data_IF_467363854554
#
_entry.id   IF_467363854554
#
_cell.length_a   1.000
_cell.length_b   1.000
_cell.length_c   1.000
_cell.angle_alpha   90.00
_cell.angle_beta   90.00
_cell.angle_gamma   90.00
#
_symmetry.space_group_name_H-M   'P 1'
#
loop_
_entity.id
_entity.type
_entity.pdbx_description
1 polymer ?
#
# COMPACT_ATOMS: atom_id res chain seq x y z
N UNK A 1 -47.02 -21.60 27.25
CA UNK A 1 -46.24 -21.75 26.74
C UNK A 1 -45.67 -19.99 26.98
N UNK A 2 -44.84 -19.80 28.15
CA UNK A 2 -44.62 -18.90 28.51
C UNK A 2 -43.42 -18.14 27.62
N UNK A 3 -43.48 -16.53 27.05
CA UNK A 3 -42.79 -15.96 26.26
C UNK A 3 -41.99 -15.78 27.32
N UNK A 4 -40.51 -15.66 27.28
CA UNK A 4 -39.58 -15.55 28.22
C UNK A 4 -39.51 -14.00 27.48
N UNK A 5 -39.58 -12.88 27.53
CA UNK A 5 -38.99 -11.63 27.17
C UNK A 5 -37.67 -11.52 27.80
N UNK A 6 -36.18 -11.58 27.20
CA UNK A 6 -35.27 -11.42 27.70
C UNK A 6 -35.00 -9.64 27.52
N UNK A 7 -34.97 -8.59 28.51
CA UNK A 7 -35.11 -7.27 27.87
C UNK A 7 -33.43 -7.01 27.69
N UNK A 8 -33.30 -6.55 26.05
CA UNK A 8 -31.90 -6.50 25.61
C UNK A 8 -31.31 -5.39 26.44
N UNK A 9 -30.60 -5.82 27.64
CA UNK A 9 -29.36 -4.79 28.31
C UNK A 9 -28.32 -3.88 27.80
N UNK A 10 -29.08 -2.74 28.28
CA UNK A 10 -28.03 -1.55 27.69
C UNK A 10 -26.01 -2.22 27.21
N UNK A 11 -26.17 -1.80 26.58
CA UNK A 11 -24.75 -2.57 26.41
C UNK A 11 -23.83 -0.88 26.50
N UNK A 12 -23.22 -1.81 27.57
CA UNK A 12 -22.73 -0.33 28.32
C UNK A 12 -21.33 -0.88 27.21
N UNK A 13 -20.62 0.20 26.49
CA UNK A 13 -19.79 0.71 25.99
C UNK A 13 -18.67 1.26 26.75
N UNK A 14 -17.52 -0.30 27.26
CA UNK A 14 -17.09 0.85 28.29
C UNK A 14 -16.04 1.07 26.88
N UNK A 15 -16.06 2.98 27.26
CA UNK A 15 -14.92 3.35 26.27
C UNK A 15 -13.29 2.97 26.26
N UNK A 16 -13.12 2.49 25.31
CA UNK A 16 -11.61 2.57 25.30
C UNK A 16 -11.09 3.27 24.69
N UNK A 17 -10.48 4.35 25.96
CA UNK A 17 -9.62 5.44 25.58
C UNK A 17 -7.95 4.95 25.56
N UNK A 18 -7.66 4.91 24.23
CA UNK A 18 -6.13 4.42 24.08
C UNK A 18 -5.13 5.52 25.86
N UNK A 19 -4.41 4.75 26.18
CA UNK A 19 -3.70 5.17 27.52
C UNK A 19 -3.36 6.40 26.86
N UNK A 20 -3.25 7.91 27.47
CA UNK A 20 -2.52 8.60 26.45
C UNK A 20 -1.04 8.71 26.64
N UNK A 21 -0.50 7.51 27.07
CA UNK A 21 0.87 7.07 27.38
C UNK A 21 1.41 6.34 26.30
N UNK A 22 0.49 5.77 25.38
CA UNK A 22 1.09 4.49 23.80
C UNK A 22 1.12 5.17 22.81
N UNK A 23 0.83 6.67 23.16
CA UNK A 23 1.57 7.55 21.75
C UNK A 23 2.71 7.65 20.92
N UNK A 24 2.47 6.98 19.64
CA UNK A 24 3.59 7.05 19.17
C UNK A 24 4.13 5.68 19.28
N UNK A 25 4.11 4.82 17.85
CA UNK A 25 4.56 3.24 18.18
C UNK A 25 5.76 3.05 17.01
N UNK A 26 7.09 3.57 17.44
CA UNK A 26 7.97 3.30 16.22
C UNK A 26 8.13 2.16 15.82
N UNK A 27 7.97 1.83 14.47
CA UNK A 27 7.75 0.57 13.80
C UNK A 27 9.04 0.47 13.28
N UNK A 28 10.09 -0.40 13.52
CA UNK A 28 11.40 -0.78 12.94
C UNK A 28 11.26 -1.94 11.51
N UNK A 29 11.72 -1.82 10.22
CA UNK A 29 11.97 -2.48 9.37
C UNK A 29 13.48 -2.85 9.10
N UNK A 30 13.73 -3.93 9.05
CA UNK A 30 14.72 -4.40 8.58
C UNK A 30 14.71 -4.43 6.98
N UNK A 31 15.69 -3.28 6.38
CA UNK A 31 16.29 -3.10 5.04
C UNK A 31 17.39 -3.70 4.80
N UNK A 32 18.06 -4.02 5.53
CA UNK A 32 19.80 -4.45 5.43
C UNK A 32 20.16 -5.52 4.21
N UNK A 33 19.32 -5.92 4.21
CA UNK A 33 19.22 -7.35 3.15
C UNK A 33 17.58 -6.80 2.17
N UNK A 34 18.12 -6.80 0.49
CA UNK A 34 16.92 -6.10 0.18
C UNK A 34 16.65 -6.76 -1.55
N UNK A 35 15.89 -7.99 -0.69
CA UNK A 35 15.72 -9.02 -2.08
C UNK A 35 15.39 -8.55 -3.14
N UNK A 36 15.07 -9.88 -4.47
CA UNK A 36 14.49 -9.59 -5.35
C UNK A 36 13.36 -9.38 -5.26
N UNK A 37 12.39 -10.08 -4.44
CA UNK A 37 10.57 -9.37 -4.43
C UNK A 37 10.69 -8.23 -3.90
N UNK A 38 11.74 -7.65 -2.60
CA UNK A 38 11.55 -6.35 -2.73
C UNK A 38 11.59 -5.57 -3.80
N UNK A 39 12.44 -5.54 -4.82
CA UNK A 39 12.56 -4.74 -5.96
C UNK A 39 11.40 -5.21 -6.95
N UNK A 40 11.07 -6.40 -6.96
CA UNK A 40 9.85 -6.15 -7.38
C UNK A 40 8.49 -5.72 -7.22
N UNK A 41 8.43 -5.55 -5.97
CA UNK A 41 7.34 -4.98 -5.55
C UNK A 41 7.08 -3.82 -6.02
N UNK A 42 8.26 -2.72 -6.14
CA UNK A 42 8.63 -1.14 -6.35
C UNK A 42 7.95 -1.40 -8.14
N UNK A 43 8.71 -2.09 -8.87
CA UNK A 43 8.33 -2.25 -10.15
C UNK A 43 7.13 -2.71 -10.73
N UNK A 44 6.55 -3.65 -10.10
CA UNK A 44 5.04 -4.35 -10.15
C UNK A 44 3.84 -3.19 -9.99
N UNK A 45 4.55 -2.14 -8.80
CA UNK A 45 3.56 -1.46 -8.32
C UNK A 45 3.50 -0.15 -9.80
N UNK A 46 4.71 0.26 -9.88
CA UNK A 46 4.58 1.25 -11.15
C UNK A 46 4.13 0.97 -12.42
N UNK A 47 4.45 -0.32 -12.76
CA UNK A 47 3.74 -0.71 -14.28
C UNK A 47 2.13 -0.65 -13.14
N UNK A 48 1.76 -1.37 -12.91
CA UNK A 48 0.31 -1.47 -12.01
C UNK A 48 -0.31 -0.01 -12.04
N UNK A 49 0.36 1.00 -11.48
CA UNK A 49 0.07 2.61 -11.75
C UNK A 49 -0.04 3.31 -13.45
N UNK A 50 0.50 2.59 -13.66
CA UNK A 50 0.67 2.94 -15.20
C UNK A 50 -0.69 2.55 -15.90
N UNK A 51 -0.64 1.16 -15.60
CA UNK A 51 -1.95 0.25 -16.25
C UNK A 51 -3.32 0.36 -15.89
N UNK A 52 -3.53 0.67 -14.36
CA UNK A 52 -4.96 0.30 -14.08
C UNK A 52 -5.64 1.36 -13.71
N UNK A 53 -4.40 2.54 -13.25
CA UNK A 53 -5.20 3.70 -12.61
C UNK A 53 -5.98 4.17 -14.02
N UNK A 54 -6.86 5.08 -12.99
CA UNK A 54 -7.85 5.66 -14.08
C UNK A 54 -7.69 6.84 -14.47
N UNK A 55 -7.12 7.79 -13.73
CA UNK A 55 -7.03 9.29 -13.89
C UNK A 55 -5.82 10.05 -13.67
N UNK A 56 -4.47 8.64 -14.66
CA UNK A 56 -3.66 9.35 -14.74
C UNK A 56 -3.65 10.06 -16.20
N UNK A 57 -2.59 11.31 -15.76
CA UNK A 57 -2.70 12.35 -17.06
C UNK A 57 -1.76 11.43 -18.05
N UNK A 58 -2.01 11.63 -19.39
CA UNK A 58 -1.49 10.89 -19.97
C UNK A 58 -1.64 9.59 -20.38
N UNK A 59 -2.51 8.46 -19.84
CA UNK A 59 -2.27 7.55 -19.22
C UNK A 59 -2.73 6.69 -21.29
N UNK A 60 -1.67 5.78 -20.67
CA UNK A 60 -1.15 4.35 -21.66
C UNK A 60 -2.77 4.03 -21.76
N UNK A 61 -3.74 4.07 -21.16
CA UNK A 61 -5.04 3.95 -21.54
C UNK A 61 -5.39 4.33 -22.75
N UNK A 62 -5.38 5.43 -23.41
CA UNK A 62 -5.33 6.40 -24.55
C UNK A 62 -4.92 5.99 -25.85
N UNK A 63 -3.63 4.73 -25.72
CA UNK A 63 -3.19 4.13 -26.60
C UNK A 63 -4.22 3.04 -27.38
N UNK A 64 -4.17 3.14 -28.46
CA UNK A 64 -4.98 2.45 -29.78
C UNK A 64 -4.61 0.69 -29.37
N UNK A 65 -3.91 0.56 -29.04
CA UNK A 65 -3.77 -0.67 -28.56
C UNK A 65 -4.10 -1.33 -26.60
N UNK A 66 -4.36 -0.32 -26.25
CA UNK A 66 -4.72 -0.90 -25.07
C UNK A 66 -6.02 -1.99 -24.96
N UNK A 67 -5.91 -2.78 -24.00
CA UNK A 67 -4.69 -3.04 -23.07
C UNK A 67 -3.40 -3.88 -23.04
N UNK A 68 -3.15 -4.21 -24.57
CA UNK A 68 -1.97 -4.83 -24.75
C UNK A 68 -0.65 -4.25 -25.26
N UNK A 69 -0.44 -2.97 -24.88
CA UNK A 69 0.60 -1.91 -24.79
C UNK A 69 1.75 -2.17 -23.83
N UNK A 70 2.88 -2.29 -24.56
CA UNK A 70 4.35 -2.37 -24.12
C UNK A 70 4.90 -0.62 -23.46
N UNK A 71 6.37 -1.27 -23.21
CA UNK A 71 7.29 0.15 -22.49
C UNK A 71 7.88 0.92 -24.23
N UNK A 72 8.14 0.05 -25.02
CA UNK A 72 8.11 0.28 -26.72
C UNK A 72 7.06 1.58 -27.09
N UNK A 73 5.75 0.78 -26.72
CA UNK A 73 4.42 1.87 -27.36
C UNK A 73 4.57 3.10 -26.41
N UNK A 74 4.77 3.08 -25.53
CA UNK A 74 5.12 3.97 -23.92
C UNK A 74 5.80 5.05 -24.49
N UNK A 75 7.10 4.56 -25.21
CA UNK A 75 7.99 5.43 -25.35
C UNK A 75 7.71 5.94 -27.26
N UNK A 76 7.27 5.32 -27.84
CA UNK A 76 7.63 5.85 -29.30
C UNK A 76 6.00 6.89 -29.63
N UNK A 77 4.94 6.69 -28.57
CA UNK A 77 3.56 7.57 -29.05
C UNK A 77 3.59 8.72 -27.99
N UNK A 78 4.28 9.14 -26.75
CA UNK A 78 4.75 9.79 -25.54
C UNK A 78 5.64 11.20 -26.25
N UNK A 79 5.46 12.13 -25.66
CA UNK A 79 6.34 13.57 -26.24
C UNK A 79 7.86 12.88 -25.15
N UNK A 80 9.09 13.77 -25.82
CA UNK A 80 10.07 13.38 -24.89
C UNK A 80 9.73 14.24 -23.40
N UNK A 81 8.73 14.45 -23.15
CA UNK A 81 8.87 15.28 -21.40
C UNK A 81 7.90 14.66 -20.98
N UNK A 82 7.29 13.11 -21.61
CA UNK A 82 6.22 12.31 -20.60
C UNK A 82 6.43 12.09 -19.42
N UNK A 83 7.66 11.44 -19.19
CA UNK A 83 7.86 11.17 -17.95
C UNK A 83 7.82 11.91 -16.90
N UNK A 84 8.34 12.93 -17.11
CA UNK A 84 8.35 14.63 -16.12
C UNK A 84 7.15 14.88 -16.00
N UNK A 85 5.91 14.56 -17.12
CA UNK A 85 4.33 14.95 -16.70
C UNK A 85 3.76 14.01 -15.63
N UNK A 86 4.43 12.49 -15.71
CA UNK A 86 4.05 11.19 -15.20
C UNK A 86 4.61 11.18 -13.68
N UNK A 87 5.82 11.32 -13.32
CA UNK A 87 6.51 11.22 -11.99
C UNK A 87 5.65 11.39 -11.25
N UNK A 88 5.25 13.01 -10.87
CA UNK A 88 4.59 13.22 -9.91
C UNK A 88 3.41 12.43 -9.58
N UNK A 89 2.83 11.87 -10.41
CA UNK A 89 1.62 10.75 -10.08
C UNK A 89 1.94 9.59 -9.45
N UNK A 90 3.06 9.40 -10.46
CA UNK A 90 3.60 8.00 -9.61
C UNK A 90 4.43 8.17 -8.25
N UNK A 91 4.86 9.22 -7.89
CA UNK A 91 5.41 9.38 -6.62
C UNK A 91 4.07 9.24 -6.04
N UNK A 92 2.69 9.76 -6.41
CA UNK A 92 1.98 10.06 -5.15
C UNK A 92 0.94 9.10 -5.00
N UNK A 93 -0.27 8.69 -6.44
CA UNK A 93 -1.07 7.86 -6.25
C UNK A 93 -0.52 6.48 -6.78
N UNK A 94 1.01 6.12 -7.66
CA UNK A 94 1.78 4.40 -7.74
C UNK A 94 2.31 4.75 -6.12
N UNK A 95 2.50 5.06 -5.25
CA UNK A 95 2.53 4.80 -4.07
C UNK A 95 1.61 4.21 -3.11
N UNK A 96 0.40 4.14 -3.49
CA UNK A 96 -0.65 3.26 -3.29
C UNK A 96 -0.30 2.08 -3.90
N UNK A 97 -0.34 1.55 -4.82
CA UNK A 97 0.34 0.20 -5.58
C UNK A 97 1.69 -0.07 -4.75
N UNK A 98 2.46 0.40 -4.70
CA UNK A 98 3.37 0.02 -4.01
C UNK A 98 3.25 -0.02 -2.66
N UNK A 99 2.21 0.28 -1.97
CA UNK A 99 2.02 -0.51 -0.41
C UNK A 99 1.26 -1.30 -0.50
N UNK A 100 0.35 -1.49 -1.13
CA UNK A 100 -0.62 -2.99 -1.94
C UNK A 100 0.42 -4.16 -1.47
N UNK A 101 1.61 -3.92 -2.25
CA UNK A 101 2.58 -4.79 -3.18
C UNK A 101 3.64 -5.31 -1.97
N UNK A 102 3.87 -4.07 -1.27
CA UNK A 102 4.83 -4.02 0.03
C UNK A 102 4.26 -4.20 1.19
N UNK A 103 2.80 -4.12 1.68
CA UNK A 103 2.12 -4.86 3.02
C UNK A 103 2.05 -6.02 3.24
N UNK A 104 1.71 -7.03 1.71
CA UNK A 104 1.78 -8.00 1.46
C UNK A 104 3.04 -9.08 1.23
N UNK A 105 3.79 -8.06 1.56
CA UNK A 105 4.93 -8.96 1.41
C UNK A 105 5.76 -8.94 2.73
N UNK A 106 6.75 -10.20 2.88
CA UNK A 106 7.44 -11.01 3.96
C UNK A 106 8.54 -9.69 4.61
N UNK A 107 8.90 -8.39 3.74
CA UNK A 107 9.55 -7.35 4.13
C UNK A 107 8.45 -6.44 5.08
N UNK A 108 7.73 -6.64 4.46
CA UNK A 108 6.03 -5.41 4.63
C UNK A 108 5.78 -5.66 6.16
N UNK A 109 6.08 -7.09 6.71
CA UNK A 109 5.62 -7.70 7.53
C UNK A 109 5.39 -7.33 8.79
N UNK A 110 6.27 -6.41 9.26
CA UNK A 110 6.11 -5.68 10.85
C UNK A 110 5.32 -4.10 10.56
N UNK A 111 5.50 -3.68 9.40
CA UNK A 111 4.24 -2.50 8.98
C UNK A 111 3.02 -2.86 9.24
N UNK A 112 2.44 -4.14 8.30
CA UNK A 112 1.00 -4.96 8.26
C UNK A 112 0.88 -4.96 9.39
N UNK A 113 1.49 -5.82 9.96
CA UNK A 113 1.20 -6.01 11.94
C UNK A 113 0.75 -4.88 12.48
N UNK A 114 1.85 -3.98 12.24
CA UNK A 114 1.60 -2.65 13.40
C UNK A 114 0.15 -2.11 12.68
N UNK A 115 -0.21 -2.19 11.61
CA UNK A 115 -1.39 -1.44 10.96
C UNK A 115 -3.17 -2.49 11.40
N UNK A 116 -2.68 -3.78 11.53
CA UNK A 116 -3.72 -4.51 12.13
C UNK A 116 -3.79 -4.56 12.83
N UNK A 117 -2.82 -4.51 13.88
CA UNK A 117 -3.16 -4.49 15.43
C UNK A 117 -3.55 -3.29 15.95
N UNK A 118 -3.29 -1.74 15.21
CA UNK A 118 -3.87 -0.38 15.69
C UNK A 118 -5.24 -0.45 15.06
N UNK A 119 -5.89 -1.36 13.93
CA UNK A 119 -6.87 -1.17 13.53
C UNK A 119 -7.78 -2.33 14.48
N UNK A 120 -7.25 -3.04 14.77
CA UNK A 120 -7.80 -4.19 15.80
C UNK A 120 -8.23 -3.50 17.40
N UNK A 121 -7.15 -2.98 17.84
CA UNK A 121 -7.20 -2.03 19.03
C UNK A 121 -8.68 -1.06 18.74
N UNK A 122 -9.09 -0.15 18.15
CA UNK A 122 -9.95 0.93 17.56
C UNK A 122 -10.89 0.33 17.39
N UNK A 123 -11.18 -1.18 16.75
CA UNK A 123 -12.31 -1.52 16.26
C UNK A 123 -13.29 -2.22 17.53
N UNK A 124 -12.55 -2.74 18.30
CA UNK A 124 -12.50 -3.49 19.59
C UNK A 124 -13.21 -4.94 18.77
N UNK A 125 -12.51 -4.95 17.76
CA UNK A 125 -13.12 -6.66 16.53
C UNK A 125 -13.29 -7.52 17.93
N UNK A 126 -14.30 -8.06 18.32
CA UNK A 126 -14.36 -9.24 19.29
C UNK A 126 -14.22 -10.36 18.80
N UNK A 127 -14.35 -10.34 16.86
CA UNK A 127 -14.63 -11.30 16.36
C UNK A 127 -12.52 -11.65 15.27
N UNK A 128 -12.03 -10.71 15.74
CA UNK A 128 -10.88 -10.51 14.73
C UNK A 128 -10.15 -11.47 15.34
N UNK A 129 -10.12 -12.28 16.68
CA UNK A 129 -9.56 -13.33 17.02
C UNK A 129 -9.16 -14.78 16.62
N UNK A 130 -11.03 -14.50 15.14
CA UNK A 130 -11.41 -15.80 14.47
C UNK A 130 -10.99 -15.66 13.10
N UNK A 131 -10.50 -14.43 12.68
CA UNK A 131 -10.40 -13.93 11.56
C UNK A 131 -8.39 -13.86 11.13
N UNK A 132 -7.89 -15.39 11.13
CA UNK A 132 -6.66 -15.69 10.69
C UNK A 132 -5.81 -15.01 9.83
N UNK A 133 -6.31 -14.83 8.47
CA UNK A 133 -5.53 -14.41 7.67
C UNK A 133 -5.96 -12.89 7.62
N UNK A 134 -5.21 -11.99 6.71
CA UNK A 134 -5.41 -10.48 6.14
C UNK A 134 -4.98 -10.10 4.79
N UNK A 135 -5.37 -9.47 4.52
CA UNK A 135 -4.64 -8.92 2.96
C UNK A 135 -4.95 -7.07 2.91
N UNK A 136 -3.99 -6.85 2.21
CA UNK A 136 -4.02 -5.20 1.49
C UNK A 136 -4.65 -5.14 0.26
N UNK A 137 -5.85 -4.60 0.11
CA UNK A 137 -5.99 -4.82 -1.88
C UNK A 137 -6.69 -2.92 -1.81
N UNK A 138 -6.62 -3.10 -2.92
CA UNK A 138 -6.86 -1.52 -3.40
C UNK A 138 -8.36 -1.53 -3.60
N UNK A 139 -8.98 -0.31 -2.92
CA UNK A 139 -9.78 -0.08 -3.28
C UNK A 139 -10.07 1.59 -4.22
N UNK A 140 -11.61 1.45 -3.83
CA UNK A 140 -12.18 2.98 -4.70
C UNK A 140 -12.56 3.32 -5.98
N UNK A 141 -12.43 3.87 -6.78
CA UNK A 141 -12.72 3.90 -8.14
C UNK A 141 -11.97 4.19 -9.32
N UNK A 142 -10.39 4.87 -8.40
CA UNK A 142 -9.17 5.27 -8.92
C UNK A 142 -8.58 4.39 -9.68
N UNK A 143 -8.75 3.11 -9.41
CA UNK A 143 -7.86 1.59 -10.17
C UNK A 143 -8.77 0.90 -10.34
N UNK A 144 -8.62 0.46 -12.03
CA UNK A 144 -8.97 -0.91 -12.09
C UNK A 144 -8.76 -2.44 -11.70
N UNK A 145 -7.93 -2.22 -10.58
CA UNK A 145 -7.70 -3.22 -9.60
C UNK A 145 -8.58 -3.56 -8.50
N UNK A 146 -9.26 -2.83 -8.08
CA UNK A 146 -10.01 -2.66 -7.03
C UNK A 146 -11.46 -3.77 -7.12
N UNK A 147 -11.35 -4.71 -6.65
CA UNK A 147 -11.88 -5.84 -5.92
C UNK A 147 -13.14 -6.03 -5.61
N UNK A 148 -13.17 -4.64 -4.87
CA UNK A 148 -14.11 -4.53 -3.63
C UNK A 148 -15.50 -4.48 -4.06
N UNK A 149 -16.41 -5.20 -5.34
CA UNK A 149 -17.61 -5.82 -5.60
C UNK A 149 -17.90 -6.63 -4.82
N UNK A 150 -17.71 -7.05 -3.65
CA UNK A 150 -18.32 -7.90 -3.03
C UNK A 150 -17.40 -8.13 -1.43
N UNK A 151 -18.13 -6.95 -0.82
CA UNK A 151 -18.21 -6.97 0.70
C UNK A 151 -19.18 -7.47 1.77
N UNK A 152 -18.91 -8.37 2.30
CA UNK A 152 -19.89 -8.30 3.37
C UNK A 152 -19.42 -7.58 4.59
N UNK A 153 -20.51 -6.63 4.80
CA UNK A 153 -20.34 -5.12 5.95
C UNK A 153 -20.67 -6.06 7.22
N UNK A 154 -20.15 -5.78 8.61
CA UNK A 154 -20.13 -5.88 9.53
C UNK A 154 -21.78 -6.28 9.76
N UNK A 155 -21.78 -7.50 10.48
CA UNK A 155 -23.31 -8.26 10.93
C UNK A 155 -24.31 -7.94 10.25
N UNK A 156 -24.58 -7.29 9.25
CA UNK A 156 -25.45 -6.94 8.34
C UNK A 156 -25.70 -6.71 6.65
N UNK A 157 -26.14 -7.85 7.04
CA UNK A 157 -26.23 -8.41 5.02
C UNK A 157 -25.38 -8.50 4.05
N UNK A 158 -25.80 -9.61 3.64
CA UNK A 158 -24.84 -9.84 2.50
C UNK A 158 -25.50 -9.18 1.04
N UNK A 159 -24.94 -7.59 1.35
CA UNK A 159 -25.45 -6.93 -0.02
C UNK A 159 -24.42 -6.44 -1.32
N UNK A 160 -24.33 -7.02 -2.30
CA UNK A 160 -23.37 -5.76 -3.56
C UNK A 160 -23.39 -4.61 -3.11
N UNK A 161 -22.68 -3.99 -2.78
CA UNK A 161 -22.48 -2.83 -2.68
C UNK A 161 -22.66 -1.94 -4.07
N UNK A 162 -23.60 -1.42 -3.65
CA UNK A 162 -23.54 -0.45 -5.52
C UNK A 162 -24.11 0.75 -5.30
N UNK A 163 -23.48 1.47 -3.89
CA UNK A 163 -24.03 3.33 -3.43
C UNK A 163 -22.40 3.65 -3.34
N UNK A 164 -22.77 4.18 -4.66
CA UNK A 164 -20.44 5.74 -4.63
C UNK A 164 -20.61 6.16 -3.28
N UNK A 165 -21.53 6.34 -2.60
CA UNK A 165 -21.48 7.01 -1.05
C UNK A 165 -20.52 5.58 -0.11
N UNK A 166 -20.75 4.56 -0.37
CA UNK A 166 -20.19 3.40 0.53
C UNK A 166 -18.26 3.73 0.95
N UNK A 167 -18.05 3.62 1.92
CA UNK A 167 -16.64 3.97 2.05
C UNK A 167 -15.91 3.34 1.25
N UNK A 168 -16.02 2.01 1.14
CA UNK A 168 -14.81 1.35 -0.32
C UNK A 168 -14.73 2.13 -1.54
N UNK A 169 -15.97 2.97 -2.14
CA UNK A 169 -16.14 3.55 -3.08
C UNK A 169 -14.38 5.13 -2.80
N UNK A 170 -14.65 4.96 -1.95
CA UNK A 170 -14.14 6.55 -1.12
C UNK A 170 -12.93 6.38 -0.52
N UNK A 171 -12.40 5.33 -0.73
CA UNK A 171 -11.14 5.09 0.04
C UNK A 171 -10.03 4.63 -1.22
N UNK A 172 -8.72 4.59 -0.92
CA UNK A 172 -7.93 3.94 -1.86
C UNK A 172 -7.14 2.51 -1.27
N UNK A 173 -7.13 2.28 0.25
CA UNK A 173 -6.88 0.53 0.69
C UNK A 173 -7.72 0.07 1.56
N UNK A 174 -7.83 -1.35 1.33
CA UNK A 174 -8.96 -2.26 2.68
C UNK A 174 -7.65 -2.98 2.79
N UNK A 175 -7.93 -3.58 4.01
CA UNK A 175 -7.46 -5.02 4.98
C UNK A 175 -8.43 -5.15 5.15
N UNK A 176 -8.38 -6.28 4.21
CA UNK A 176 -9.20 -7.81 4.40
C UNK A 176 -9.11 -8.61 5.28
N UNK A 177 -9.85 -9.02 5.79
CA UNK A 177 -9.79 -10.24 6.79
C UNK A 177 -10.72 -11.38 6.64
N UNK A 178 -9.88 -12.90 6.81
CA UNK A 178 -10.39 -13.65 6.34
C UNK A 178 -10.13 -14.89 7.30
N UNK A 179 -11.54 -15.88 7.78
CA UNK A 179 -11.24 -17.37 8.14
C UNK A 179 -10.04 -18.11 7.46
N UNK A 180 -10.31 -18.18 5.79
CA UNK A 180 -9.37 -18.83 4.88
C UNK A 180 -8.18 -18.47 4.16
N UNK A 181 -7.29 -19.05 3.77
CA UNK A 181 -6.25 -18.41 3.46
C UNK A 181 -5.99 -18.12 1.98
N UNK A 182 -7.13 -18.22 1.22
CA UNK A 182 -7.47 -18.28 -0.18
C UNK A 182 -8.23 -17.13 -0.19
N UNK A 183 -9.16 -16.48 1.26
CA UNK A 183 -10.15 -15.68 1.00
C UNK A 183 -11.37 -16.50 0.29
N UNK A 184 -11.56 -17.42 0.24
CA UNK A 184 -13.19 -17.97 0.44
C UNK A 184 -13.64 -17.47 1.51
N UNK A 185 -14.91 -17.62 1.38
CA UNK A 185 -16.07 -16.89 2.48
C UNK A 185 -16.58 -15.59 2.98
N UNK A 186 -16.78 -15.69 3.71
CA UNK A 186 -17.18 -13.98 4.76
C UNK A 186 -15.47 -13.49 4.82
N UNK A 187 -15.82 -12.58 4.79
CA UNK A 187 -14.38 -10.91 4.70
C UNK A 187 -15.05 -10.19 5.63
N UNK A 188 -14.17 -9.34 6.31
CA UNK A 188 -14.00 -8.26 6.86
C UNK A 188 -13.28 -7.37 6.64
N UNK A 189 -13.12 -6.03 6.16
CA UNK A 189 -12.71 -4.94 5.73
C UNK A 189 -12.92 -4.09 6.43
N UNK A 190 -11.54 -3.21 6.76
CA UNK A 190 -11.41 -1.66 7.13
C UNK A 190 -10.90 -0.89 6.00
N UNK A 191 -11.32 0.10 6.48
CA UNK A 191 -11.15 0.77 4.81
C UNK A 191 -9.98 2.25 5.02
N UNK A 192 -8.93 3.01 4.16
CA UNK A 192 -8.07 3.51 4.57
C UNK A 192 -8.04 4.49 3.16
N UNK A 193 -6.70 5.58 4.54
CA UNK A 193 -6.31 6.11 2.56
C UNK A 193 -4.70 6.37 2.45
N UNK A 194 -4.44 7.17 1.96
CA UNK A 194 -3.02 7.19 0.70
C UNK A 194 -2.66 8.32 0.63
N UNK A 195 -2.56 9.34 1.53
CA UNK A 195 -2.11 10.07 0.98
C UNK A 195 0.06 10.23 0.89
N UNK A 196 0.15 10.21 -0.37
CA UNK A 196 1.65 10.08 -0.60
C UNK A 196 2.77 11.06 -0.05
N UNK A 197 2.75 12.18 -0.78
CA UNK A 197 3.92 13.47 0.01
C UNK A 197 2.73 14.36 0.73
N UNK A 198 2.18 13.59 1.51
CA UNK A 198 0.74 15.05 1.58
C UNK A 198 0.36 14.45 3.23
N UNK A 199 1.33 13.32 3.77
CA UNK A 199 1.36 12.29 4.66
C UNK A 199 1.01 13.32 6.21
N UNK A 200 1.75 14.58 6.38
CA UNK A 200 1.02 15.65 7.75
C UNK A 200 -0.85 15.96 7.72
N UNK A 201 -1.31 16.02 6.35
CA UNK A 201 -2.45 16.21 6.58
C UNK A 201 -3.85 14.50 7.01
N UNK A 202 -2.83 13.57 7.68
CA UNK A 202 -3.72 12.40 8.23
C UNK A 202 -3.18 13.17 9.65
N UNK A 203 -2.74 13.71 10.02
CA UNK A 203 -2.79 14.42 11.92
C UNK A 203 -3.99 15.43 11.68
N UNK A 204 -4.75 16.00 10.65
CA UNK A 204 -5.69 17.14 10.95
C UNK A 204 -6.85 16.75 10.77
N UNK A 205 -7.44 17.83 11.55
CA UNK A 205 -9.06 16.97 11.53
C UNK A 205 -9.85 17.36 10.74
N UNK A 206 -9.28 18.51 9.86
CA UNK A 206 -9.82 19.25 8.19
C UNK A 206 -9.94 18.21 7.28
N UNK A 207 -8.30 17.31 7.63
CA UNK A 207 -8.69 15.88 6.56
C UNK A 207 -9.69 14.83 6.69
N UNK A 208 -9.77 14.05 7.98
CA UNK A 208 -10.75 13.54 8.19
C UNK A 208 -12.64 13.88 8.02
N UNK A 209 -12.28 15.09 8.02
CA UNK A 209 -13.84 16.00 7.95
C UNK A 209 -14.59 16.05 6.52
N UNK A 210 -13.45 16.07 5.71
CA UNK A 210 -13.64 15.76 4.18
C UNK A 210 -13.90 14.40 3.99
N UNK A 211 -13.77 13.41 4.36
CA UNK A 211 -13.71 12.19 4.27
C UNK A 211 -14.88 11.19 4.70
N UNK A 212 -14.84 9.78 4.25
CA UNK A 212 -15.88 9.19 4.61
C UNK A 212 -15.75 8.51 6.04
N UNK A 213 -16.50 8.96 6.60
CA UNK A 213 -16.64 8.57 8.77
C UNK A 213 -16.07 6.95 9.16
N UNK A 214 -16.39 6.55 7.99
CA UNK A 214 -16.06 5.02 8.28
C UNK A 214 -14.49 4.24 8.05
N UNK A 215 -13.74 5.18 7.48
CA UNK A 215 -12.66 5.47 7.37
C UNK A 215 -11.58 4.95 8.84
N UNK A 216 -10.80 3.96 8.70
CA UNK A 216 -10.42 3.47 9.86
C UNK A 216 -8.88 3.97 10.04
N UNK A 217 -8.08 3.89 8.73
CA UNK A 217 -6.57 4.24 8.93
C UNK A 217 -6.52 5.02 7.75
N UNK A 218 -5.09 5.76 7.47
CA UNK A 218 -4.34 6.62 6.96
C UNK A 218 -2.67 5.60 6.88
N UNK A 219 -2.37 5.90 5.70
CA UNK A 219 -1.01 6.20 5.10
C UNK A 219 -0.57 7.23 4.55
N UNK A 220 0.81 7.94 4.94
CA UNK A 220 1.00 8.70 4.33
C UNK A 220 2.84 9.36 4.22
N UNK A 221 3.30 9.74 3.32
CA UNK A 221 4.79 9.99 3.74
C UNK A 221 5.22 11.68 4.17
N UNK A 222 6.16 12.35 5.15
CA UNK A 222 6.16 12.67 5.80
C UNK A 222 7.59 13.32 5.72
N UNK A 223 8.16 14.64 5.64
CA UNK A 223 9.28 14.75 6.03
C UNK A 223 9.89 14.39 7.60
N UNK A 224 10.90 14.03 7.55
CA UNK A 224 11.19 13.76 8.63
C UNK A 224 11.91 14.49 9.79
N UNK A 225 11.42 15.13 11.13
CA UNK A 225 11.41 15.87 11.68
C UNK A 225 13.20 16.20 12.20
N UNK A 226 14.18 16.49 11.46
CA UNK A 226 15.57 16.57 11.41
C UNK A 226 15.66 17.40 12.85
N UNK A 227 16.77 17.24 13.81
CA UNK A 227 16.88 17.87 15.14
C UNK A 227 17.41 19.41 14.24
N UNK A 228 17.59 20.52 14.59
CA UNK A 228 17.86 21.98 13.96
C UNK A 228 19.16 21.64 14.95
N UNK A 229 19.92 21.88 13.60
CA UNK A 229 21.92 22.03 14.11
C UNK A 229 21.55 22.71 15.06
N UNK A 230 22.06 22.68 16.29
CA UNK A 230 22.72 23.76 16.78
C UNK A 230 23.92 24.64 16.23
N UNK A 231 23.81 26.13 16.15
CA UNK A 231 25.49 26.34 15.62
C UNK A 231 26.62 25.73 16.25
N UNK A 232 27.51 25.08 15.77
CA UNK A 232 28.70 24.87 16.84
C UNK A 232 28.90 22.99 17.05
N UNK A 233 27.64 22.34 16.91
CA UNK A 233 27.82 21.31 16.76
C UNK A 233 28.32 20.26 15.87
N UNK A 234 29.29 19.37 15.88
CA UNK A 234 30.45 18.81 15.26
C UNK A 234 29.28 17.38 14.97
N UNK A 235 29.44 17.23 13.93
CA UNK A 235 28.46 15.93 13.00
C UNK A 235 27.11 15.79 13.83
N UNK A 236 26.28 16.26 14.21
CA UNK A 236 25.15 15.75 15.06
C UNK A 236 24.66 14.52 14.61
N UNK A 237 24.78 13.61 15.59
CA UNK A 237 23.89 11.89 15.39
C UNK A 237 22.64 12.21 14.48
N UNK A 238 23.09 11.40 13.23
CA UNK A 238 22.41 11.53 12.17
C UNK A 238 21.13 10.26 12.97
N UNK A 239 20.08 10.66 13.23
CA UNK A 239 18.63 10.29 13.29
C UNK A 239 18.62 9.63 12.12
N UNK A 240 18.18 7.89 12.39
CA UNK A 240 17.69 6.98 11.00
C UNK A 240 16.28 7.48 10.91
N UNK A 241 15.85 8.03 9.95
CA UNK A 241 14.56 8.43 9.23
C UNK A 241 13.87 6.42 9.76
N UNK A 242 12.14 6.85 10.21
CA UNK A 242 11.28 6.35 11.27
C UNK A 242 10.29 5.87 10.21
N UNK A 243 9.30 5.33 10.74
CA UNK A 243 8.16 4.48 10.46
C UNK A 243 7.56 4.72 11.74
N UNK A 244 6.16 5.42 12.08
CA UNK A 244 5.71 5.74 13.00
C UNK A 244 3.87 5.27 13.04
N UNK A 245 3.97 4.38 13.95
CA UNK A 245 2.10 4.39 14.00
C UNK A 245 1.85 5.39 15.14
N UNK A 246 0.62 6.06 14.95
CA UNK A 246 -0.34 7.21 15.64
C UNK A 246 -1.85 6.90 15.49
N UNK A 247 -2.33 7.31 16.74
CA UNK A 247 -3.87 7.40 16.94
C UNK A 247 -4.37 9.10 16.76
N UNK A 248 -4.89 9.02 15.48
CA UNK A 248 -5.86 10.38 15.53
C UNK A 248 -7.03 10.55 15.83
N UNK A 249 -7.56 11.31 17.02
CA UNK A 249 -8.83 11.18 17.58
C UNK A 249 -9.78 11.92 16.72
N UNK A 250 -10.69 11.61 15.67
CA UNK A 250 -11.79 12.33 15.12
C UNK A 250 -13.38 12.35 15.39
N UNK A 251 -14.09 12.89 15.47
CA UNK A 251 -15.45 12.85 15.95
C UNK A 251 -15.85 11.51 15.56
N UNK A 252 -15.88 10.84 14.30
CA UNK A 252 -16.84 9.81 13.73
C UNK A 252 -14.88 8.14 14.72
N UNK A 253 -14.63 8.94 15.62
CA UNK A 253 -13.77 7.43 16.06
C UNK A 253 -12.12 7.79 16.12
N UNK A 254 -11.25 6.62 16.61
CA UNK A 254 -10.02 6.84 16.61
C UNK A 254 -9.69 6.61 15.36
N UNK A 255 -8.60 7.03 14.22
CA UNK A 255 -7.78 6.80 13.56
C UNK A 255 -6.51 5.93 13.15
N UNK A 256 -6.42 4.72 13.00
CA UNK A 256 -4.76 4.10 12.95
C UNK A 256 -4.21 5.08 11.51
N UNK A 257 -3.26 5.66 12.17
CA UNK A 257 -2.42 6.24 11.26
C UNK A 257 -0.90 6.01 10.86
N UNK A 258 -0.54 5.59 10.14
CA UNK A 258 1.40 5.36 9.50
C UNK A 258 1.87 6.20 9.20
N UNK A 259 3.10 6.89 9.47
CA UNK A 259 3.85 7.51 8.69
C UNK A 259 4.97 7.13 8.71
N UNK A 260 5.57 7.23 7.02
CA UNK A 260 7.00 7.04 7.05
C UNK A 260 7.11 8.17 6.68
N UNK A 261 8.81 8.64 7.27
CA UNK A 261 10.04 9.20 6.91
C UNK A 261 10.22 9.37 5.39
N UNK A 262 10.12 10.41 4.58
CA UNK A 262 10.58 10.66 3.26
C UNK A 262 11.82 10.11 2.85
N UNK A 263 12.33 10.40 3.84
CA UNK A 263 14.49 9.87 3.67
C UNK A 263 14.38 8.66 4.29
N UNK A 264 13.28 7.89 4.30
CA UNK A 264 13.49 6.20 4.36
C UNK A 264 13.57 5.48 3.50
N UNK A 265 14.36 4.39 3.62
CA UNK A 265 14.71 3.95 2.49
C UNK A 265 13.52 3.09 1.90
N UNK A 266 12.69 2.71 2.04
CA UNK A 266 11.03 2.08 1.41
C UNK A 266 10.40 3.58 0.18
N UNK A 267 11.22 4.84 1.03
CA UNK A 267 10.33 5.65 -0.26
C UNK A 267 11.63 6.08 -0.68
N UNK A 268 12.77 6.12 -0.63
CA UNK A 268 13.56 6.66 -1.53
C UNK A 268 13.97 5.43 -2.47
N UNK A 269 13.87 4.08 -2.13
CA UNK A 269 13.85 3.04 -3.10
C UNK A 269 12.74 2.91 -4.35
N UNK A 270 11.58 3.50 -3.72
CA UNK A 270 10.55 3.58 -4.54
C UNK A 270 11.05 4.87 -5.77
N UNK A 271 11.66 6.08 -5.47
CA UNK A 271 11.64 6.69 -6.18
C UNK A 271 13.21 6.44 -7.36
N UNK A 272 14.22 5.77 -6.44
CA UNK A 272 15.02 5.15 -7.55
C UNK A 272 14.08 4.02 -8.25
N UNK A 273 13.23 3.52 -8.26
CA UNK A 273 13.29 2.53 -9.38
C UNK A 273 11.98 3.39 -10.27
N UNK A 274 11.62 4.48 -9.53
CA UNK A 274 10.81 5.20 -10.36
C UNK A 274 11.42 5.63 -11.83
N UNK A 275 13.00 6.23 -11.40
CA UNK A 275 14.26 7.03 -11.74
C UNK A 275 14.88 6.08 -12.89
N UNK A 276 14.94 4.68 -12.19
CA UNK A 276 15.06 4.00 -13.33
C UNK A 276 14.79 3.24 -14.49
N UNK A 277 13.11 3.40 -14.40
CA UNK A 277 11.99 2.87 -15.02
C UNK A 277 12.17 4.62 -15.84
N UNK A 278 12.23 5.78 -16.20
CA UNK A 278 12.81 6.64 -16.35
C UNK A 278 13.60 6.75 -17.45
N UNK A 279 14.94 6.30 -17.10
CA UNK A 279 16.29 6.37 -17.71
C UNK A 279 15.89 4.92 -18.65
N UNK A 280 15.19 3.85 -18.54
CA UNK A 280 14.86 2.95 -19.43
C UNK A 280 13.66 3.34 -20.41
N UNK A 281 13.26 4.66 -20.05
CA UNK A 281 12.26 4.90 -21.04
C UNK A 281 13.02 5.82 -22.09
N UNK A 282 13.83 6.52 -21.89
CA UNK A 282 14.76 7.16 -22.60
C UNK A 282 15.54 6.62 -23.39
N UNK A 283 16.42 5.69 -22.87
CA UNK A 283 17.30 5.06 -23.79
C UNK A 283 16.57 3.79 -24.13
N UNK A 284 15.86 3.16 -23.55
CA UNK A 284 15.47 1.46 -24.54
C UNK A 284 15.53 0.61 -23.64
N UNK A 285 16.21 -0.54 -24.49
CA UNK A 285 16.97 -1.76 -24.23
C UNK A 285 18.58 -1.07 -24.44
N UNK A 286 18.92 -0.07 -24.56
CA UNK A 286 20.23 0.09 -24.42
C UNK A 286 20.54 0.58 -22.75
N UNK A 287 19.92 0.65 -22.16
CA UNK A 287 20.27 1.52 -21.19
C UNK A 287 20.92 0.35 -20.00
N UNK A 288 22.03 1.09 -19.38
CA UNK A 288 22.86 0.32 -18.84
C UNK A 288 22.76 0.52 -17.35
N UNK A 289 22.78 -0.23 -16.85
CA UNK A 289 23.06 0.21 -14.72
C UNK A 289 24.04 0.45 -14.98
N UNK A 290 23.88 1.17 -13.77
CA UNK A 290 24.84 2.12 -12.81
C UNK A 290 25.73 0.80 -12.45
N UNK A 291 26.78 1.22 -11.59
CA UNK A 291 27.72 0.30 -11.08
C UNK A 291 27.53 0.22 -9.80
N UNK A 292 26.66 1.12 -9.32
CA UNK A 292 26.50 1.20 -7.70
C UNK A 292 24.98 1.04 -7.32
N UNK A 293 24.20 -0.22 -8.31
CA UNK A 293 22.84 -0.64 -8.16
C UNK A 293 23.35 -2.19 -7.35
N UNK A 294 22.15 -2.60 -6.96
CA UNK A 294 22.59 -4.21 -5.67
C UNK A 294 22.48 -4.80 -7.20
N UNK A 295 22.59 -5.92 -6.89
CA UNK A 295 22.63 -7.52 -8.08
C UNK A 295 21.04 -7.80 -8.31
N UNK A 296 19.93 -7.59 -7.06
CA UNK A 296 18.75 -8.03 -7.77
C UNK A 296 18.42 -6.85 -8.10
N UNK A 297 18.56 -5.55 -8.08
CA UNK A 297 18.12 -4.18 -8.57
C UNK A 297 18.16 -4.63 -10.03
N UNK A 298 19.61 -5.13 -10.34
CA UNK A 298 20.08 -4.81 -11.67
C UNK A 298 19.63 -6.31 -12.47
N UNK A 299 19.13 -7.32 -11.89
CA UNK A 299 18.44 -8.19 -12.26
C UNK A 299 16.80 -7.42 -12.99
N UNK A 300 16.28 -6.86 -12.23
CA UNK A 300 14.72 -6.30 -12.40
C UNK A 300 15.05 -5.75 -13.82
N UNK A 301 16.35 -4.46 -13.68
CA UNK A 301 16.58 -4.03 -14.91
C UNK A 301 16.85 -4.59 -16.49
N UNK A 302 17.18 -6.04 -16.02
CA UNK A 302 17.83 -6.87 -17.00
C UNK A 302 16.22 -7.52 -17.61
N UNK A 303 14.97 -7.75 -16.45
CA UNK A 303 14.07 -8.14 -16.87
C UNK A 303 12.65 -7.65 -17.74
N UNK A 304 13.46 -5.82 -17.22
CA UNK A 304 12.21 -4.88 -17.88
C UNK A 304 12.66 -4.30 -19.43
N UNK A 305 14.56 -4.93 -19.44
CA UNK A 305 14.69 -4.74 -20.96
C UNK A 305 14.77 -5.88 -21.91
N UNK A 306 14.55 -7.02 -21.80
CA UNK A 306 14.43 -7.78 -22.17
C UNK A 306 12.70 -7.72 -22.94
N UNK A 307 12.40 -7.79 -22.02
CA UNK A 307 10.49 -7.32 -21.94
C UNK A 307 10.01 -5.97 -22.72
N UNK A 308 11.12 -5.23 -23.12
CA UNK A 308 10.68 -3.91 -23.44
C UNK A 308 9.64 -3.66 -24.23
N UNK A 309 9.89 -4.69 -24.99
CA UNK A 309 8.30 -4.52 -26.16
C UNK A 309 7.32 -5.77 -25.95
N UNK A 310 7.32 -6.16 -24.79
CA UNK A 310 6.04 -7.51 -24.39
C UNK A 310 5.12 -6.54 -23.76
N UNK A 311 3.99 -7.00 -23.85
CA UNK A 311 2.62 -6.31 -23.17
C UNK A 311 3.01 -6.51 -21.97
N UNK A 312 2.94 -5.12 -21.18
CA UNK A 312 2.88 -4.85 -19.64
C UNK A 312 1.99 -5.77 -19.06
N UNK A 313 0.69 -6.44 -19.39
CA UNK A 313 -0.27 -7.33 -18.38
C UNK A 313 0.98 -8.49 -18.13
N UNK A 314 2.07 -9.05 -19.77
CA UNK A 314 2.55 -10.22 -19.26
C UNK A 314 3.72 -10.03 -18.66
N UNK A 315 4.63 -8.73 -18.85
CA UNK A 315 5.46 -8.35 -18.08
C UNK A 315 4.72 -8.48 -16.27
N UNK A 316 4.01 -8.13 -15.87
CA UNK A 316 3.69 -7.74 -14.79
C UNK A 316 2.98 -9.74 -14.34
N UNK A 317 2.35 -10.65 -15.11
CA UNK A 317 2.39 -12.00 -14.55
C UNK A 317 3.56 -12.27 -14.46
N UNK A 318 4.86 -12.17 -15.53
CA UNK A 318 6.27 -12.76 -15.00
C UNK A 318 6.83 -12.51 -13.72
N UNK A 319 6.19 -11.05 -13.02
CA UNK A 319 6.66 -10.37 -11.84
C UNK A 319 6.16 -11.28 -10.95
N UNK A 320 4.76 -11.33 -10.90
CA UNK A 320 3.67 -11.85 -10.24
C UNK A 320 4.16 -13.68 -9.90
N UNK A 321 5.18 -14.19 -10.40
CA UNK A 321 5.77 -15.62 -10.38
C UNK A 321 6.83 -15.25 -9.01
N UNK A 322 7.46 -14.09 -8.99
CA UNK A 322 8.22 -14.03 -8.48
C UNK A 322 7.77 -13.11 -6.69
N UNK A 323 6.40 -13.36 -6.90
CA UNK A 323 6.08 -12.52 -5.51
C UNK A 323 4.50 -13.22 -5.47
N UNK A 324 4.47 -13.83 -4.45
CA UNK A 324 2.66 -14.54 -3.93
C UNK A 324 2.20 -13.27 -3.57
N UNK A 325 1.65 -12.38 -4.23
CA UNK A 325 0.83 -11.27 -4.03
C UNK A 325 -0.79 -11.55 -4.05
N UNK A 326 -1.13 -12.54 -3.92
CA UNK A 326 -2.45 -13.33 -4.43
C UNK A 326 -3.08 -13.74 -3.44
N UNK A 327 -2.27 -14.17 -2.24
CA UNK A 327 -2.81 -15.27 -1.15
C UNK A 327 -2.88 -13.81 -0.21
N UNK A 328 -3.95 -14.41 1.19
CA UNK A 328 -3.68 -14.00 2.03
C UNK A 328 -2.75 -14.19 2.97
N UNK A 329 -2.71 -12.72 4.23
CA UNK A 329 -1.38 -13.68 4.81
C UNK A 329 -1.82 -14.46 6.21
N UNK A 330 -0.70 -15.68 6.31
CA UNK A 330 -0.68 -15.98 7.96
C UNK A 330 -0.14 -15.27 9.10
N UNK A 331 -0.28 -14.70 9.81
CA UNK A 331 0.19 -13.67 10.90
C UNK A 331 1.55 -14.81 11.88
N UNK A 332 1.29 -15.83 12.02
CA UNK A 332 2.13 -16.71 12.85
C UNK A 332 3.13 -17.65 11.44
N UNK A 333 3.08 -17.58 10.41
CA UNK A 333 4.15 -18.08 9.04
C UNK A 333 4.88 -16.89 8.70
N UNK A 334 4.44 -16.12 8.39
CA UNK A 334 4.76 -14.82 7.56
C UNK A 334 5.93 -14.51 7.66
N UNK A 335 7.08 -14.59 8.78
CA UNK A 335 8.43 -14.71 9.35
C UNK A 335 8.92 -15.64 8.02
N UNK A 336 8.62 -17.04 8.00
CA UNK A 336 9.09 -18.11 7.57
C UNK A 336 8.97 -18.97 6.13
N UNK A 337 7.95 -18.18 5.33
CA UNK A 337 7.22 -18.89 4.25
C UNK A 337 7.40 -17.69 3.12
N UNK A 338 8.30 -17.29 2.39
CA UNK A 338 8.33 -16.85 1.02
C UNK A 338 9.49 -18.19 0.79
N UNK A 339 9.14 -18.99 -0.20
CA UNK A 339 9.46 -19.95 -1.05
C UNK A 339 9.32 -19.33 -2.18
N UNK A 340 11.01 -19.22 -2.38
CA UNK A 340 11.88 -18.18 -3.80
C UNK A 340 11.90 -19.72 -4.38
N UNK A 341 10.31 -19.88 -5.63
CA UNK A 341 10.63 -20.77 -6.25
C UNK A 341 11.39 -20.32 -7.66
N UNK A 342 12.70 -21.19 -6.90
CA UNK A 342 14.16 -20.96 -7.81
C UNK A 342 13.76 -21.83 -9.65
N UNK A 343 12.63 -22.02 -9.55
CA UNK A 343 12.96 -22.98 -11.20
C UNK A 343 11.69 -21.73 -11.95
N UNK A 344 12.57 -21.09 -12.70
CA UNK A 344 12.46 -20.28 -14.05
C UNK A 344 13.90 -20.41 -15.36
#
# INVERSE_FOLDING_TARGET
>A
MNMLYIPDQNIHIESFTPSLFDALREVTIDLSVKPFDYWCSHFVSILQGLHYHVNLQNSPRTLSNYPHWSLQDLRGRNSNHYMQSIEPYLRNWGFQYFLINFLNSAIGSTVSAAIREGIANINNFKNAERLKYFRFESAGTDSLLSRISYLVDQEKTRSIITDRKHVAFNSDLALGFSMHFDGTGDKIFAFGEVEGNYGHQLLTEKFWDEKHPDLDFGIGVVKAKQPKKKKGAVLGILIPPKVTLNYFKHWSGYKAVLLIEREHNIVQDYHDAIQMLVDIYYRGPDFRVLNNYSTELSQISYILKAGYDTPIIELLKQFSYYSDFDNFIDPETYNTNHIIRTDA
#
